data_IF_061533128651
#
_entry.id   IF_061533128651
#
_cell.length_a   1.000
_cell.length_b   1.000
_cell.length_c   1.000
_cell.angle_alpha   90.00
_cell.angle_beta   90.00
_cell.angle_gamma   90.00
#
_symmetry.space_group_name_H-M   'P 1'
#
loop_
_entity.id
_entity.type
_entity.pdbx_description
1 polymer ?
#
# COMPACT_ATOMS: atom_id res chain seq x y z
N UNK A 1 13.25 -10.18 -6.62
CA UNK A 1 11.85 -10.42 -7.07
C UNK A 1 12.23 -11.23 -8.23
N UNK A 2 11.61 -12.17 -8.72
CA UNK A 2 11.80 -12.98 -10.03
C UNK A 2 11.64 -12.51 -11.32
N UNK A 3 12.07 -11.60 -12.34
CA UNK A 3 11.99 -11.47 -13.12
C UNK A 3 10.62 -11.40 -13.95
N UNK A 4 10.49 -12.62 -14.20
CA UNK A 4 8.95 -13.47 -14.26
C UNK A 4 7.73 -13.08 -13.50
N UNK A 5 7.74 -12.10 -12.72
CA UNK A 5 6.59 -11.57 -11.94
C UNK A 5 6.64 -10.53 -12.19
N UNK A 6 7.40 -9.72 -13.00
CA UNK A 6 7.34 -7.83 -13.73
C UNK A 6 6.44 -8.19 -14.52
N UNK A 7 5.04 -8.52 -15.19
CA UNK A 7 4.16 -8.33 -16.16
C UNK A 7 3.63 -6.90 -16.28
N UNK A 8 3.57 -6.68 -17.36
CA UNK A 8 3.11 -5.05 -18.12
C UNK A 8 1.48 -4.84 -17.02
N UNK A 9 0.85 -5.67 -17.05
CA UNK A 9 -0.54 -5.58 -16.25
C UNK A 9 -0.13 -5.34 -14.78
N UNK A 10 0.70 -6.47 -14.26
CA UNK A 10 1.23 -5.61 -12.81
C UNK A 10 1.76 -4.51 -12.70
N UNK A 11 2.53 -3.87 -13.24
CA UNK A 11 3.05 -2.53 -13.70
C UNK A 11 2.61 -1.49 -13.21
N UNK A 12 1.21 -1.23 -14.28
CA UNK A 12 0.04 -0.90 -14.44
C UNK A 12 -0.79 -0.59 -13.07
N UNK A 13 -1.13 -1.96 -12.48
CA UNK A 13 -2.04 -2.49 -11.15
C UNK A 13 -0.62 -1.23 -10.30
N UNK A 14 0.12 -1.56 -10.27
CA UNK A 14 1.37 -0.70 -8.98
C UNK A 14 1.46 0.63 -9.42
N UNK A 15 1.39 1.47 -10.56
CA UNK A 15 1.05 2.73 -10.95
C UNK A 15 0.30 3.39 -10.73
N UNK A 16 -1.08 2.78 -10.86
CA UNK A 16 -2.57 3.42 -10.54
C UNK A 16 -2.65 3.21 -8.62
N UNK A 17 -1.95 2.28 -8.35
CA UNK A 17 -1.93 2.62 -6.67
C UNK A 17 -1.21 3.31 -6.00
N UNK A 18 -0.40 3.93 -6.78
CA UNK A 18 1.15 4.87 -6.46
C UNK A 18 -0.16 5.97 -6.25
N UNK A 19 -0.62 5.80 -7.46
CA UNK A 19 -1.36 7.38 -7.91
C UNK A 19 -2.34 8.03 -6.30
N UNK A 20 -2.72 6.88 -5.81
CA UNK A 20 -3.56 6.65 -4.93
C UNK A 20 -3.04 6.80 -3.87
N UNK A 21 -2.13 6.07 -3.13
CA UNK A 21 -1.44 6.59 -2.37
C UNK A 21 -0.62 7.77 -1.97
N UNK A 22 -0.52 8.78 -3.65
CA UNK A 22 0.13 9.94 -3.58
C UNK A 22 -0.96 11.18 -3.26
N UNK A 23 -2.10 10.62 -3.49
CA UNK A 23 -3.10 11.49 -3.69
C UNK A 23 -3.88 11.44 -2.00
N UNK A 24 -3.51 9.96 -1.27
CA UNK A 24 -3.59 10.26 0.42
C UNK A 24 -2.62 10.72 0.75
N UNK A 25 -2.05 11.61 0.25
CA UNK A 25 -0.03 12.34 1.05
C UNK A 25 0.68 11.07 1.55
N UNK A 26 0.87 9.32 1.28
CA UNK A 26 1.48 8.42 1.84
C UNK A 26 2.38 7.96 0.90
N UNK A 27 3.37 7.12 0.78
CA UNK A 27 4.23 6.76 -0.22
C UNK A 27 3.26 4.86 -0.53
N UNK A 28 3.19 4.55 -1.31
CA UNK A 28 2.87 3.04 -1.75
C UNK A 28 2.74 2.26 -0.63
N UNK A 29 4.50 2.08 -0.02
CA UNK A 29 4.44 1.26 1.08
C UNK A 29 3.55 1.22 2.30
N UNK A 30 2.99 3.17 2.60
CA UNK A 30 2.56 3.35 3.63
C UNK A 30 0.87 3.15 3.98
N UNK A 31 0.61 3.53 1.98
CA UNK A 31 -0.65 3.26 2.14
C UNK A 31 -1.10 1.36 2.02
N UNK A 32 0.08 0.93 1.62
CA UNK A 32 -0.24 -0.99 1.68
C UNK A 32 0.00 -1.42 3.02
N UNK A 33 0.45 -1.09 4.06
CA UNK A 33 0.60 -1.35 5.09
C UNK A 33 -0.41 -0.81 6.38
N UNK A 34 -1.37 0.35 5.89
CA UNK A 34 -2.18 0.72 6.25
C UNK A 34 -3.44 -0.41 5.81
N UNK A 35 -3.41 -0.34 4.52
CA UNK A 35 -4.37 -1.44 3.96
C UNK A 35 -4.77 -2.83 5.00
N UNK A 36 -3.04 -3.01 5.53
CA UNK A 36 -3.31 -4.21 6.59
C UNK A 36 -3.87 -3.99 7.51
N UNK A 37 -3.48 -3.02 8.04
CA UNK A 37 -3.98 -2.64 9.58
C UNK A 37 -5.06 -1.66 9.72
N UNK A 38 -5.74 -1.82 8.59
CA UNK A 38 -7.15 -1.17 8.69
C UNK A 38 -8.25 -2.28 9.68
N UNK A 39 -8.21 -3.33 9.40
CA UNK A 39 -9.05 -4.17 9.67
C UNK A 39 -8.95 -4.86 11.61
N UNK A 40 -9.83 -4.59 12.10
CA UNK A 40 -10.13 -4.73 14.15
C UNK A 40 -8.99 -5.71 14.26
N UNK A 41 -9.46 -6.74 13.50
CA UNK A 41 -8.89 -7.96 13.84
C UNK A 41 -7.48 -8.36 13.54
N UNK A 42 -6.95 -7.02 13.11
CA UNK A 42 -5.26 -7.12 12.47
C UNK A 42 -4.79 -6.17 14.27
N UNK A 43 -3.61 -7.54 14.29
CA UNK A 43 -2.74 -6.90 15.85
C UNK A 43 -2.31 -6.02 15.27
N UNK A 44 -0.96 -6.41 14.18
CA UNK A 44 0.27 -6.14 13.47
C UNK A 44 0.49 -6.66 12.12
N UNK A 45 1.47 -5.64 11.46
CA UNK A 45 2.04 -5.84 10.27
C UNK A 45 3.37 -6.05 10.81
N UNK A 46 3.85 -7.36 10.09
CA UNK A 46 5.05 -7.73 10.20
C UNK A 46 6.33 -7.20 8.87
N UNK A 47 7.04 -5.76 9.35
CA UNK A 47 8.04 -5.34 7.60
C UNK A 47 8.92 -6.09 7.98
N UNK A 48 9.73 -6.15 6.97
CA UNK A 48 11.52 -6.86 7.02
C UNK A 48 12.15 -4.93 6.26
N UNK A 49 12.79 -4.68 6.81
CA UNK A 49 14.07 -3.51 6.29
C UNK A 49 14.96 -3.78 6.80
N UNK A 50 16.19 -3.51 5.47
CA UNK A 50 16.99 -3.64 5.30
C UNK A 50 18.13 -2.32 5.71
N UNK A 51 17.64 -0.99 5.60
CA UNK A 51 18.36 0.31 6.49
C UNK A 51 16.89 0.98 7.52
N UNK A 52 17.58 1.69 8.44
CA UNK A 52 17.00 2.20 9.21
C UNK A 52 15.64 3.39 8.79
N UNK A 53 15.77 4.02 7.62
CA UNK A 53 15.23 4.94 6.84
C UNK A 53 13.53 4.36 6.47
N UNK A 54 13.87 2.58 5.91
CA UNK A 54 12.88 1.80 6.00
C UNK A 54 11.60 1.64 6.96
N UNK A 55 12.26 1.88 8.15
CA UNK A 55 11.55 1.61 9.50
C UNK A 55 10.65 3.02 9.55
N UNK A 56 11.19 4.54 9.54
CA UNK A 56 10.45 5.58 9.78
C UNK A 56 9.87 5.80 8.95
N UNK A 57 9.64 5.58 7.41
CA UNK A 57 8.79 5.25 6.53
C UNK A 57 7.97 4.85 6.51
N UNK A 58 7.95 3.41 7.26
CA UNK A 58 6.63 2.52 7.49
C UNK A 58 6.30 2.63 8.63
N UNK A 59 6.60 3.63 9.47
CA UNK A 59 6.21 4.14 10.97
C UNK A 59 4.97 5.00 9.93
N UNK A 60 5.08 5.94 9.42
CA UNK A 60 4.84 6.93 8.42
C UNK A 60 2.96 6.18 7.93
N UNK A 61 3.17 5.23 8.04
CA UNK A 61 1.60 4.68 7.61
C UNK A 61 0.79 4.90 8.80
N UNK A 62 1.02 5.11 9.71
CA UNK A 62 0.34 5.70 11.43
C UNK A 62 -0.48 6.76 10.91
N UNK A 63 -0.09 7.61 10.45
CA UNK A 63 -0.63 8.75 10.24
C UNK A 63 -2.08 8.94 9.24
N UNK A 64 -1.92 8.11 8.63
CA UNK A 64 -3.49 7.44 7.92
C UNK A 64 -3.47 6.16 7.56
N UNK A 65 -4.32 5.93 8.66
CA UNK A 65 -4.94 4.43 8.29
C UNK A 65 -6.40 4.30 7.88
N UNK A 66 -7.04 4.96 7.94
CA UNK A 66 -8.72 5.50 7.49
C UNK A 66 -8.56 5.27 5.81
N UNK A 67 -9.89 3.92 5.03
CA UNK A 67 -9.74 4.71 3.57
C UNK A 67 -11.37 4.98 3.90
N UNK A 68 -11.62 5.70 3.04
CA UNK A 68 -13.15 6.13 2.42
C UNK A 68 -13.62 4.79 1.94
N UNK A 69 -14.88 4.78 1.53
CA UNK A 69 -15.60 3.84 0.64
C UNK A 69 -15.44 4.06 -0.81
N UNK A 70 -15.22 5.54 -1.18
CA UNK A 70 -14.82 5.92 -2.65
C UNK A 70 -12.97 5.08 -2.81
N UNK A 71 -12.20 5.47 -1.94
CA UNK A 71 -11.17 4.73 -1.85
C UNK A 71 -10.71 2.84 -1.70
N UNK A 72 -11.44 2.45 -1.12
CA UNK A 72 -11.93 1.02 -1.18
C UNK A 72 -11.90 0.48 -2.42
N UNK A 73 -13.61 1.41 -3.55
CA UNK A 73 -13.59 1.19 -4.19
C UNK A 73 -12.80 0.73 -5.42
N UNK A 74 -12.34 2.45 -5.33
CA UNK A 74 -10.68 2.30 -6.19
C UNK A 74 -9.56 1.38 -6.13
N UNK A 75 -9.13 1.33 -4.90
CA UNK A 75 -8.44 -0.09 -4.83
C UNK A 75 -8.86 -1.44 -5.43
N UNK A 76 -10.50 -1.91 -5.20
CA UNK A 76 -10.98 -3.09 -5.68
C UNK A 76 -10.80 -3.26 -7.45
N UNK A 77 -11.34 -2.04 -7.71
CA UNK A 77 -11.59 -1.72 -9.55
C UNK A 77 -9.95 -1.97 -10.18
N UNK A 78 -8.83 -1.89 -9.35
CA UNK A 78 -7.78 -1.47 -9.82
C UNK A 78 -7.13 -3.28 -10.17
N UNK A 79 -7.44 -3.91 -8.63
CA UNK A 79 -7.17 -5.04 -8.20
C UNK A 79 -7.96 -6.20 -9.11
N UNK A 80 -9.21 -5.84 -9.73
CA UNK A 80 -9.91 -6.77 -10.60
C UNK A 80 -9.94 -6.74 -11.66
N UNK A 81 -8.94 -5.36 -12.47
CA UNK A 81 -8.67 -5.16 -13.98
C UNK A 81 -7.35 -6.17 -14.17
#
# INVERSE_FOLDING_TARGET
>A
LRPSHITPERLEKVRALNALAQARGQTLAQMALAWVLRHPGMTSALVGASRVSQIEENVGALANLSFSEDELEAIDRILAG
#
